data_IF_092258422273
#
_entry.id   IF_092258422273
#
_cell.length_a   1.000
_cell.length_b   1.000
_cell.length_c   1.000
_cell.angle_alpha   90.00
_cell.angle_beta   90.00
_cell.angle_gamma   90.00
#
_symmetry.space_group_name_H-M   'P 1'
#
loop_
_entity.id
_entity.type
_entity.pdbx_description
1 polymer ?
#
# COMPACT_ATOMS: atom_id res chain seq x y z
N UNK A 1 4.48 8.66 -8.91
CA UNK A 1 4.14 7.24 -9.58
C UNK A 1 3.36 6.68 -8.17
N UNK A 2 2.10 6.37 -8.38
CA UNK A 2 1.10 5.33 -7.37
C UNK A 2 1.09 4.31 -7.62
N UNK A 3 1.47 3.17 -6.75
CA UNK A 3 1.30 1.89 -7.18
C UNK A 3 0.43 1.07 -5.88
N UNK A 4 -0.48 0.19 -6.26
CA UNK A 4 -1.27 -0.57 -5.00
C UNK A 4 -1.00 -1.78 -5.06
N UNK A 5 -1.14 -2.51 -3.94
CA UNK A 5 -0.32 -4.07 -4.23
C UNK A 5 -0.86 -4.41 -2.99
N UNK A 6 -1.06 -6.21 -3.08
CA UNK A 6 -1.73 -6.46 -1.97
C UNK A 6 -0.62 -7.25 -1.67
N UNK A 7 -0.32 -7.45 -0.06
CA UNK A 7 0.90 -8.08 0.98
C UNK A 7 1.30 -7.42 2.24
N UNK A 8 2.86 -8.04 2.20
CA UNK A 8 3.13 -7.23 3.45
C UNK A 8 4.48 -5.89 3.34
N UNK A 9 3.53 -5.24 4.03
CA UNK A 9 4.77 -3.30 3.99
C UNK A 9 6.06 -3.64 4.69
N UNK A 10 6.32 -4.77 5.57
CA UNK A 10 7.39 -5.02 5.92
C UNK A 10 9.09 -5.81 4.97
N UNK A 11 7.91 -6.01 4.16
CA UNK A 11 8.92 -7.05 2.99
C UNK A 11 8.84 -5.88 2.20
N UNK A 12 7.69 -4.74 1.42
CA UNK A 12 8.01 -3.97 -0.02
C UNK A 12 9.54 -3.58 0.05
N UNK A 13 10.24 -3.63 -1.26
CA UNK A 13 11.58 -3.22 -1.82
C UNK A 13 11.18 -1.17 -1.54
N UNK A 14 11.26 -0.70 -0.73
CA UNK A 14 11.03 0.40 -0.22
C UNK A 14 12.03 1.22 0.44
N UNK A 15 12.21 2.34 0.46
CA UNK A 15 13.78 2.77 1.03
C UNK A 15 12.77 3.60 2.31
N UNK A 16 11.47 3.98 2.78
CA UNK A 16 10.80 4.63 3.69
C UNK A 16 9.79 3.64 3.86
N UNK A 17 9.11 3.29 5.10
CA UNK A 17 7.82 3.38 5.35
C UNK A 17 7.68 4.16 6.38
N UNK A 18 6.59 4.96 5.50
CA UNK A 18 5.37 5.57 6.51
C UNK A 18 4.33 5.39 6.79
N UNK A 19 4.16 5.68 8.19
CA UNK A 19 2.63 5.37 9.21
C UNK A 19 2.12 6.09 9.30
N UNK A 20 0.84 6.37 9.73
CA UNK A 20 0.44 7.13 11.02
C UNK A 20 0.79 7.14 12.31
N UNK A 21 0.53 7.62 13.15
CA UNK A 21 1.47 7.38 14.73
C UNK A 21 0.29 8.81 15.78
N UNK A 22 0.46 7.98 16.77
CA UNK A 22 0.03 9.19 17.97
C UNK A 22 0.82 9.86 18.52
N UNK A 23 0.67 11.05 19.18
CA UNK A 23 1.40 12.03 19.70
C UNK A 23 1.27 11.57 21.31
N UNK A 24 1.24 10.03 21.89
CA UNK A 24 0.89 9.54 22.84
C UNK A 24 2.82 8.62 23.50
N UNK A 25 3.07 8.26 22.05
CA UNK A 25 4.06 7.51 22.16
C UNK A 25 3.87 6.02 21.94
N UNK A 26 2.96 5.66 21.47
CA UNK A 26 1.99 4.49 21.46
C UNK A 26 2.03 3.52 19.95
N UNK A 27 2.71 1.85 20.32
CA UNK A 27 2.90 1.76 19.09
C UNK A 27 2.22 0.35 19.49
N UNK A 28 0.75 0.16 20.09
CA UNK A 28 0.65 -0.87 20.73
C UNK A 28 -0.03 -2.03 19.85
N UNK A 29 -0.92 -1.82 18.62
CA UNK A 29 -1.44 -2.14 17.60
C UNK A 29 -1.14 -2.14 16.42
N UNK A 30 -1.79 -2.62 15.18
CA UNK A 30 -1.83 -2.74 13.63
C UNK A 30 -0.33 -2.25 13.10
N UNK A 31 0.16 -1.45 12.20
CA UNK A 31 1.26 -1.80 11.81
C UNK A 31 2.28 -0.76 13.21
N UNK A 32 1.96 -0.19 13.49
CA UNK A 32 2.89 0.35 14.28
C UNK A 32 3.06 -0.35 15.39
N UNK A 33 2.88 -1.77 15.67
CA UNK A 33 3.30 -2.47 16.33
C UNK A 33 3.99 -3.61 15.71
N UNK A 34 3.90 -3.87 14.76
CA UNK A 34 4.77 -4.96 13.86
C UNK A 34 6.37 -4.07 13.68
N UNK A 35 5.97 -2.42 13.29
CA UNK A 35 7.20 -2.06 12.80
C UNK A 35 8.19 -1.79 13.98
N UNK A 36 7.33 -1.73 15.23
CA UNK A 36 8.22 -1.94 16.30
C UNK A 36 8.79 -3.32 17.04
N UNK A 37 8.09 -3.87 16.46
CA UNK A 37 8.75 -5.67 16.47
C UNK A 37 9.73 -6.02 15.72
N UNK A 38 9.71 -5.61 14.50
CA UNK A 38 10.09 -6.10 13.58
C UNK A 38 11.12 -5.35 13.10
N UNK A 39 11.12 -3.81 12.97
CA UNK A 39 12.12 -3.20 12.56
C UNK A 39 12.85 -2.03 13.69
N UNK A 40 12.53 -1.32 14.42
CA UNK A 40 12.92 -0.89 15.33
C UNK A 40 13.74 -1.59 16.14
N UNK A 41 14.91 -1.19 16.94
CA UNK A 41 16.29 -1.10 17.89
C UNK A 41 15.16 -0.36 18.96
N UNK A 42 15.33 -0.67 20.06
CA UNK A 42 15.23 -0.36 21.90
C UNK A 42 15.29 1.04 21.73
N UNK A 43 16.72 1.16 21.11
CA UNK A 43 17.02 2.95 21.22
C UNK A 43 16.28 3.92 20.09
N UNK A 44 15.95 3.11 18.97
CA UNK A 44 15.09 4.12 17.98
C UNK A 44 13.47 4.00 18.27
N UNK A 45 13.08 3.23 19.26
CA UNK A 45 11.66 2.98 19.60
C UNK A 45 11.45 4.33 20.76
N UNK A 46 12.80 4.29 21.37
CA UNK A 46 12.87 4.91 22.55
C UNK A 46 12.85 6.79 22.02
N UNK A 47 13.20 7.43 21.39
CA UNK A 47 13.36 8.25 20.44
C UNK A 47 11.97 8.63 20.40
N UNK A 48 11.35 7.73 19.36
CA UNK A 48 9.75 7.70 19.54
C UNK A 48 9.09 8.22 20.90
N UNK A 49 9.51 7.52 21.88
CA UNK A 49 8.54 7.28 23.20
C UNK A 49 8.95 9.00 23.63
N UNK A 50 10.16 9.11 23.77
CA UNK A 50 10.85 10.71 24.11
C UNK A 50 10.35 11.60 23.77
N UNK A 51 10.52 11.78 22.54
CA UNK A 51 9.86 12.78 21.59
C UNK A 51 7.95 13.04 21.87
N UNK A 52 7.34 12.00 21.86
CA UNK A 52 5.94 12.00 22.06
C UNK A 52 5.93 12.78 23.37
N UNK A 53 6.42 12.09 24.93
CA UNK A 53 6.86 12.54 26.00
C UNK A 53 6.85 14.24 26.46
N UNK A 54 8.22 14.25 25.42
CA UNK A 54 8.61 15.60 26.18
C UNK A 54 7.74 17.06 24.66
N UNK A 55 6.27 16.49 23.79
CA UNK A 55 5.86 17.48 22.75
C UNK A 55 4.37 17.45 23.17
N UNK A 56 4.23 16.00 23.03
CA UNK A 56 2.59 15.42 23.08
C UNK A 56 2.30 15.90 21.80
N UNK A 57 0.62 16.83 22.19
CA UNK A 57 0.51 17.35 21.05
C UNK A 57 0.65 17.96 19.66
N UNK A 58 1.88 19.02 20.03
CA UNK A 58 2.77 19.64 19.05
C UNK A 58 3.65 19.34 18.47
N UNK A 59 3.46 17.53 18.31
CA UNK A 59 3.60 16.67 17.66
C UNK A 59 2.98 16.64 16.29
N UNK A 60 1.26 17.33 16.12
CA UNK A 60 0.73 17.07 15.26
C UNK A 60 1.24 18.23 14.39
N UNK A 61 0.83 17.11 12.99
CA UNK A 61 1.45 17.82 11.26
C UNK A 61 2.89 17.48 11.11
N UNK A 62 3.84 17.31 12.25
CA UNK A 62 4.94 16.55 12.03
C UNK A 62 5.34 15.25 11.71
N UNK A 63 6.36 15.25 11.46
CA UNK A 63 6.71 13.72 10.66
C UNK A 63 8.73 13.42 11.79
N UNK A 64 8.56 12.13 12.38
CA UNK A 64 9.80 11.82 13.06
C UNK A 64 10.20 10.87 11.92
N UNK A 65 11.78 11.26 11.65
CA UNK A 65 12.90 10.05 10.98
C UNK A 65 13.20 9.03 12.50
N UNK A 66 13.10 7.76 11.81
CA UNK A 66 14.04 6.56 12.58
C UNK A 66 14.75 5.98 11.72
N UNK A 67 15.82 5.33 12.06
CA UNK A 67 16.60 4.52 11.19
C UNK A 67 16.43 3.16 11.73
N UNK A 68 16.48 2.11 10.52
CA UNK A 68 16.29 0.51 11.09
C UNK A 68 17.80 -0.08 10.54
N UNK A 69 18.21 -0.88 11.33
CA UNK A 69 18.97 -1.77 10.91
C UNK A 69 19.33 -2.25 9.53
N UNK A 70 18.27 -2.60 8.87
CA UNK A 70 18.77 -2.82 7.10
C UNK A 70 18.59 -1.35 6.61
N UNK A 71 19.12 -0.53 7.14
CA UNK A 71 19.04 0.94 6.03
C UNK A 71 17.94 1.93 5.78
N UNK A 72 16.67 0.75 5.64
CA UNK A 72 15.44 2.00 5.27
C UNK A 72 15.07 3.05 6.74
N UNK A 73 14.27 3.82 6.43
CA UNK A 73 13.80 4.89 6.92
C UNK A 73 12.62 4.44 7.59
N UNK A 74 12.20 4.40 9.01
CA UNK A 74 10.69 4.71 9.64
C UNK A 74 10.41 6.19 9.52
N UNK A 75 9.06 6.60 8.65
CA UNK A 75 8.65 7.76 9.24
C UNK A 75 7.20 7.45 10.00
N UNK A 76 7.14 8.29 11.39
CA UNK A 76 6.46 8.07 12.46
C UNK A 76 5.48 9.65 11.54
N UNK A 77 4.16 9.51 10.93
CA UNK A 77 3.64 10.50 10.67
C UNK A 77 2.31 10.64 11.73
N UNK A 78 2.93 12.19 12.24
CA UNK A 78 1.81 12.34 13.26
C UNK A 78 0.27 13.05 13.18
N UNK A 79 -0.21 11.88 12.84
CA UNK A 79 -1.94 12.34 12.08
C UNK A 79 -3.02 12.49 13.61
N UNK A 80 -2.50 11.76 14.19
CA UNK A 80 -3.19 11.51 15.56
C UNK A 80 -2.43 11.91 16.99
N UNK A 81 -3.82 12.55 17.63
CA UNK A 81 -3.04 12.81 18.79
C UNK A 81 -3.07 12.33 20.13
N UNK A 82 -3.92 11.36 20.47
CA UNK A 82 -4.66 10.54 21.67
C UNK A 82 -5.22 9.47 20.66
N UNK A 83 -4.74 8.05 20.90
CA UNK A 83 -5.60 6.89 20.65
C UNK A 83 -6.72 6.82 21.69
N UNK A 84 -8.14 7.07 20.90
CA UNK A 84 -8.69 6.57 21.64
C UNK A 84 -10.18 5.38 21.36
N UNK A 85 -9.17 4.75 20.28
CA UNK A 85 -9.87 3.87 19.46
C UNK A 85 -11.28 3.93 19.70
N UNK A 86 -12.55 4.97 19.28
CA UNK A 86 -13.83 5.36 19.16
C UNK A 86 -13.83 6.32 18.48
N UNK A 87 -14.66 6.36 17.53
CA UNK A 87 -14.97 7.81 16.66
C UNK A 87 -13.11 7.63 15.56
N UNK A 88 -13.35 8.86 15.45
CA UNK A 88 -12.76 9.70 14.20
C UNK A 88 -11.45 10.58 15.13
N UNK A 89 -9.78 9.48 15.63
CA UNK A 89 -8.61 10.22 15.88
C UNK A 89 -7.66 10.93 15.16
N UNK A 90 -7.97 10.50 13.70
CA UNK A 90 -7.08 11.03 12.79
C UNK A 90 -7.83 12.34 12.36
N UNK A 91 -6.57 13.02 12.60
CA UNK A 91 -6.93 14.36 12.40
C UNK A 91 -6.07 14.72 10.51
N UNK A 92 -6.72 14.92 9.45
CA UNK A 92 -6.50 14.75 8.28
C UNK A 92 -5.58 15.70 7.63
N UNK A 93 -5.67 17.19 8.29
CA UNK A 93 -4.23 18.51 7.90
C UNK A 93 -3.19 17.92 8.58
N UNK A 94 -3.20 17.21 10.02
CA UNK A 94 -1.91 17.27 10.18
C UNK A 94 -1.46 15.68 9.87
N UNK A 95 -2.49 14.66 9.34
CA UNK A 95 -1.62 13.57 8.44
C UNK A 95 -1.43 14.37 7.14
N UNK A 96 -2.09 15.23 6.49
CA UNK A 96 -1.49 15.94 5.02
C UNK A 96 -0.18 16.39 5.31
N UNK A 97 0.15 16.86 6.58
CA UNK A 97 1.14 17.89 6.53
C UNK A 97 2.41 17.22 6.82
N UNK A 98 2.35 15.85 7.55
CA UNK A 98 3.05 14.92 7.85
C UNK A 98 3.71 14.15 6.60
N UNK A 99 2.81 13.77 5.82
CA UNK A 99 3.58 13.19 4.49
C UNK A 99 3.64 13.70 3.47
N UNK A 100 3.20 15.55 3.53
CA UNK A 100 3.82 16.26 2.35
C UNK A 100 5.24 16.28 3.05
N UNK A 101 5.61 16.20 3.98
CA UNK A 101 7.12 16.57 4.55
C UNK A 101 7.91 15.04 4.02
N UNK A 102 7.23 14.06 4.28
CA UNK A 102 7.82 12.83 3.80
C UNK A 102 7.67 12.79 2.00
N UNK A 103 7.26 13.06 1.67
CA UNK A 103 6.71 12.95 0.37
C UNK A 103 8.02 14.38 -0.43
N UNK A 104 8.41 15.38 -0.17
CA UNK A 104 9.44 16.16 -0.16
C UNK A 104 11.04 15.50 0.15
N UNK A 105 11.20 15.13 1.33
CA UNK A 105 12.54 14.48 1.81
C UNK A 105 12.72 13.14 1.17
N UNK A 106 11.72 12.32 0.59
CA UNK A 106 12.25 11.56 -0.44
C UNK A 106 12.41 11.92 -1.90
N UNK A 107 11.50 13.07 -2.45
CA UNK A 107 11.95 13.80 -3.44
C UNK A 107 13.20 14.44 -3.81
N UNK A 108 13.53 15.09 -2.43
CA UNK A 108 15.26 15.65 -2.81
C UNK A 108 16.41 14.27 -2.76
N UNK A 109 16.12 13.02 -2.29
CA UNK A 109 16.97 11.93 -2.19
C UNK A 109 16.95 11.00 -3.11
N UNK A 110 15.15 10.89 -3.99
CA UNK A 110 15.27 9.68 -5.08
C UNK A 110 14.80 8.83 -4.12
N UNK A 111 14.47 8.71 -3.51
CA UNK A 111 13.78 7.62 -2.52
C UNK A 111 12.41 7.48 -2.50
N UNK A 112 12.16 5.63 -2.79
CA UNK A 112 10.45 5.11 -2.67
C UNK A 112 10.17 5.48 -1.22
N UNK A 113 8.69 5.42 -1.17
CA UNK A 113 8.11 5.92 -0.02
C UNK A 113 6.85 4.27 -0.02
N UNK A 114 6.81 3.65 1.37
CA UNK A 114 5.33 2.49 1.33
C UNK A 114 4.43 3.00 2.46
N UNK A 115 3.34 2.79 2.24
CA UNK A 115 2.59 3.08 3.01
C UNK A 115 1.40 2.02 3.44
N UNK A 116 1.23 1.72 4.77
CA UNK A 116 -0.14 0.83 4.53
C UNK A 116 -1.26 1.23 4.15
N UNK A 117 -2.07 0.64 3.22
CA UNK A 117 -3.48 0.58 2.86
C UNK A 117 -4.16 0.71 4.25
N UNK A 118 -5.61 1.57 4.56
CA UNK A 118 -5.95 2.25 5.48
C UNK A 118 -5.13 3.18 6.26
N UNK A 119 -4.10 3.53 6.18
CA UNK A 119 -3.52 4.50 7.41
C UNK A 119 -4.43 5.44 7.61
N UNK A 120 -4.64 5.68 8.94
CA UNK A 120 -5.18 6.56 9.69
C UNK A 120 -6.31 6.28 9.37
N UNK A 121 -6.79 4.66 9.29
CA UNK A 121 -8.73 4.88 8.61
C UNK A 121 -9.12 3.38 9.17
N UNK A 122 -8.19 2.29 10.12
CA UNK A 122 -8.60 1.53 10.90
C UNK A 122 -8.58 1.93 11.98
N UNK A 123 -7.67 1.58 13.11
CA UNK A 123 -8.00 2.08 14.64
C UNK A 123 -8.43 3.48 14.94
N UNK A 124 -7.87 4.18 13.85
CA UNK A 124 -8.08 6.03 14.16
C UNK A 124 -9.36 6.36 13.70
N UNK A 125 -10.10 5.53 12.85
CA UNK A 125 -11.56 5.53 12.24
C UNK A 125 -11.53 7.24 11.71
N UNK A 126 -10.67 7.17 10.55
CA UNK A 126 -10.83 7.80 9.31
C UNK A 126 -11.25 7.70 8.46
N UNK A 127 -11.57 8.40 7.15
CA UNK A 127 -11.95 7.78 6.11
C UNK A 127 -11.00 7.37 4.95
N UNK A 128 -11.14 6.35 4.56
CA UNK A 128 -10.10 5.81 3.54
C UNK A 128 -10.13 6.37 2.25
N UNK A 129 -11.44 7.03 1.73
CA UNK A 129 -11.82 7.86 0.37
C UNK A 129 -10.74 9.27 0.64
N UNK A 130 -10.26 10.00 1.35
CA UNK A 130 -9.97 11.12 2.16
C UNK A 130 -8.27 11.24 2.22
N UNK A 131 -8.10 9.81 2.50
CA UNK A 131 -6.57 9.71 2.89
C UNK A 131 -6.30 9.02 1.52
N UNK A 132 -7.02 8.59 0.58
CA UNK A 132 -6.48 7.72 -0.46
C UNK A 132 -6.08 9.28 -1.68
N UNK A 133 -7.74 9.80 -1.15
CA UNK A 133 -7.20 11.05 -2.65
C UNK A 133 -6.17 11.66 -2.17
N UNK A 134 -5.67 12.27 -1.06
CA UNK A 134 -5.08 13.13 -0.25
C UNK A 134 -3.18 12.50 -1.11
N UNK A 135 -3.28 11.14 -0.81
CA UNK A 135 -1.87 10.51 -0.89
C UNK A 135 -1.60 10.17 -2.83
N UNK A 136 -2.39 10.07 -3.83
CA UNK A 136 -2.70 10.53 -5.13
C UNK A 136 -2.45 11.98 -5.19
N UNK A 137 -2.91 12.98 -4.41
CA UNK A 137 -2.35 14.12 -4.98
C UNK A 137 -1.15 15.00 -4.84
N UNK A 138 -0.67 14.49 -3.71
CA UNK A 138 0.53 14.39 -2.77
C UNK A 138 2.00 13.51 -3.92
N UNK A 139 1.47 12.37 -4.54
CA UNK A 139 2.60 11.33 -5.15
C UNK A 139 1.94 11.47 -6.89
N UNK A 140 0.89 12.34 -7.16
CA UNK A 140 0.43 11.72 -8.42
C UNK A 140 1.19 12.28 -9.90
N UNK A 141 2.06 13.26 -9.32
CA UNK A 141 2.89 13.69 -11.05
C UNK A 141 4.49 13.20 -11.29
N UNK A 142 4.60 13.04 -12.08
CA UNK A 142 5.80 12.23 -13.18
C UNK A 142 7.62 12.44 -11.45
N UNK A 143 6.80 14.07 -11.65
CA UNK A 143 8.28 14.09 -10.40
C UNK A 143 7.99 13.96 -9.66
N UNK A 144 7.65 13.59 -8.62
CA UNK A 144 7.26 12.70 -7.28
C UNK A 144 7.77 11.44 -7.12
N UNK A 145 7.77 11.26 -6.19
CA UNK A 145 8.52 9.79 -5.65
C UNK A 145 7.44 8.41 -5.79
N UNK A 146 8.37 7.24 -6.58
CA UNK A 146 7.21 6.03 -6.13
C UNK A 146 6.80 6.11 -5.00
N UNK A 147 5.26 5.60 -4.96
CA UNK A 147 4.33 5.33 -3.51
C UNK A 147 3.91 4.01 -4.20
N UNK A 148 3.86 3.42 -2.89
CA UNK A 148 3.58 2.19 -2.64
C UNK A 148 2.88 1.88 -1.90
N UNK A 149 1.29 1.96 -1.53
CA UNK A 149 0.02 1.50 -1.35
C UNK A 149 -0.26 0.21 -0.71
N UNK A 150 0.32 -0.38 0.36
CA UNK A 150 0.33 -2.08 0.42
C UNK A 150 -0.79 -2.09 1.73
N UNK A 151 -1.94 -3.55 0.85
CA UNK A 151 -2.78 -3.77 1.49
C UNK A 151 -2.68 -5.26 2.62
N UNK A 152 -2.57 -5.58 3.39
CA UNK A 152 -2.36 -6.47 4.07
C UNK A 152 -3.50 -7.36 4.00
N UNK A 153 -4.67 -7.24 3.91
CA UNK A 153 -6.12 -8.03 3.82
C UNK A 153 -6.18 -7.55 2.52
N UNK A 154 -6.33 -9.25 1.64
CA UNK A 154 -7.01 -9.42 0.35
C UNK A 154 -8.49 -8.89 -0.15
N UNK A 155 -9.10 -8.52 0.66
CA UNK A 155 -10.43 -8.36 0.40
C UNK A 155 -10.65 -6.73 0.25
N UNK A 156 -10.02 -6.32 1.33
CA UNK A 156 -9.89 -4.74 1.41
C UNK A 156 -8.80 -4.20 0.42
N UNK A 157 -7.61 -5.38 -0.20
CA UNK A 157 -6.78 -4.55 -1.78
C UNK A 157 -7.98 -4.85 -2.81
N UNK A 158 -8.73 -5.63 -2.90
CA UNK A 158 -9.90 -5.81 -4.30
C UNK A 158 -10.92 -4.68 -3.85
N UNK A 159 -11.36 -4.94 -2.27
CA UNK A 159 -12.09 -3.81 -2.68
C UNK A 159 -12.15 -2.15 -3.45
N UNK A 160 -10.79 -1.96 -2.88
CA UNK A 160 -10.15 -0.53 -3.39
C UNK A 160 -9.76 -0.57 -4.60
N UNK A 161 -9.55 -1.90 -5.19
CA UNK A 161 -8.94 -2.11 -6.61
C UNK A 161 -9.76 -3.34 -7.15
N UNK A 162 -11.15 -3.43 -7.60
CA UNK A 162 -12.34 -3.84 -8.23
C UNK A 162 -12.09 -4.82 -9.37
N UNK A 163 -11.48 -3.51 -10.61
CA UNK A 163 -10.17 -4.21 -11.42
C UNK A 163 -9.21 -5.40 -11.92
N UNK A 164 -8.62 -5.70 -10.27
CA UNK A 164 -7.89 -6.88 -9.84
C UNK A 164 -8.56 -7.87 -9.34
N UNK A 165 -9.82 -7.74 -9.22
CA UNK A 165 -10.06 -8.97 -8.64
C UNK A 165 -10.45 -9.90 -9.49
N UNK A 166 -10.08 -11.32 -9.19
CA UNK A 166 -10.53 -12.65 -10.59
C UNK A 166 -11.31 -12.59 -10.52
N UNK A 167 -11.93 -13.27 -11.71
CA UNK A 167 -13.42 -13.39 -11.79
C UNK A 167 -13.57 -15.28 -12.07
N UNK A 168 -14.31 -15.83 -11.58
CA UNK A 168 -14.03 -16.91 -12.31
C UNK A 168 -15.58 -17.30 -13.26
N UNK A 169 -14.72 -18.22 -14.53
CA UNK A 169 -15.45 -18.20 -15.70
C UNK A 169 -15.81 -19.39 -16.24
N UNK A 170 -16.86 -19.55 -16.74
CA UNK A 170 -17.06 -21.09 -17.23
C UNK A 170 -16.92 -20.76 -18.79
N UNK A 171 -15.57 -21.67 -19.16
CA UNK A 171 -15.15 -22.24 -20.52
C UNK A 171 -16.00 -23.77 -21.01
N UNK A 172 -15.58 -23.82 -22.34
CA UNK A 172 -16.10 -25.41 -22.82
C UNK A 172 -14.61 -25.99 -22.36
N UNK A 173 -13.36 -25.41 -21.56
CA UNK A 173 -12.65 -26.01 -20.74
C UNK A 173 -13.05 -26.52 -19.46
N UNK A 174 -13.88 -26.06 -18.95
CA UNK A 174 -14.25 -26.13 -17.29
C UNK A 174 -13.91 -24.07 -17.00
N UNK A 175 -13.99 -24.45 -15.50
CA UNK A 175 -14.03 -23.28 -14.51
C UNK A 175 -12.55 -23.17 -14.25
N UNK A 176 -12.33 -21.52 -15.35
CA UNK A 176 -10.96 -20.77 -15.29
C UNK A 176 -11.05 -19.40 -14.14
N UNK A 177 -10.03 -19.46 -13.66
CA UNK A 177 -10.10 -18.11 -12.79
C UNK A 177 -9.40 -16.84 -13.68
N UNK A 178 -9.97 -16.36 -14.13
CA UNK A 178 -9.88 -14.66 -14.51
C UNK A 178 -9.53 -13.91 -13.93
N UNK A 179 -7.73 -13.65 -13.68
CA UNK A 179 -7.00 -12.38 -12.85
C UNK A 179 -7.17 -11.03 -13.32
N UNK A 180 -7.56 -10.64 -14.77
CA UNK A 180 -7.19 -9.17 -15.29
C UNK A 180 -7.86 -9.59 -16.75
N UNK A 181 -8.36 -8.32 -17.42
CA UNK A 181 -8.81 -7.94 -18.81
C UNK A 181 -7.98 -6.91 -18.67
N UNK A 182 -7.17 -6.85 -20.32
CA UNK A 182 -6.30 -6.21 -20.83
C UNK A 182 -6.63 -5.38 -22.01
N UNK A 183 -6.55 -4.64 -22.39
CA UNK A 183 -7.15 -3.60 -23.40
C UNK A 183 -6.55 -4.23 -24.61
N UNK A 184 -5.26 -4.81 -25.01
CA UNK A 184 -4.39 -5.26 -26.31
C UNK A 184 -3.20 -6.79 -25.80
N UNK A 185 -3.20 -7.33 -27.08
CA UNK A 185 -2.36 -8.32 -26.67
C UNK A 185 -1.11 -7.91 -26.09
N UNK A 186 -1.06 -6.93 -27.00
CA UNK A 186 0.52 -6.32 -26.35
C UNK A 186 0.40 -5.93 -24.90
N UNK A 187 -0.55 -5.19 -24.20
CA UNK A 187 -0.36 -5.09 -22.87
C UNK A 187 -0.35 -6.62 -22.46
N UNK A 188 -0.51 -7.34 -22.33
CA UNK A 188 -1.00 -8.51 -21.73
C UNK A 188 0.84 -9.38 -21.93
N UNK A 189 1.16 -9.52 -23.23
CA UNK A 189 2.71 -9.82 -23.27
C UNK A 189 3.52 -9.35 -22.51
N UNK A 190 2.97 -7.75 -22.69
CA UNK A 190 4.33 -7.07 -21.26
C UNK A 190 4.59 -7.56 -19.83
N UNK A 191 3.14 -8.25 -19.77
CA UNK A 191 2.95 -8.70 -18.15
C UNK A 191 3.17 -10.44 -18.06
N UNK A 192 3.72 -10.47 -19.19
CA UNK A 192 3.92 -12.51 -19.19
C UNK A 192 3.14 -13.26 -19.29
N UNK A 193 1.80 -12.52 -19.93
CA UNK A 193 0.66 -13.75 -20.36
C UNK A 193 0.91 -13.78 -21.57
N UNK A 194 0.71 -15.15 -22.30
CA UNK A 194 0.42 -15.71 -23.38
C UNK A 194 -0.64 -16.29 -24.09
N UNK A 195 -1.21 -16.38 -25.81
CA UNK A 195 -2.78 -17.13 -25.56
C UNK A 195 -2.63 -18.17 -25.55
N UNK A 196 -3.68 -18.76 -24.46
CA UNK A 196 -3.58 -20.19 -24.31
C UNK A 196 -4.42 -20.72 -25.32
N UNK A 197 -5.27 -19.73 -25.22
CA UNK A 197 -7.13 -20.61 -25.86
C UNK A 197 -7.87 -19.59 -26.57
N UNK A 198 -9.01 -19.94 -27.26
CA UNK A 198 -10.10 -19.36 -27.49
C UNK A 198 -11.32 -19.89 -26.60
N UNK A 199 -12.10 -19.11 -25.91
CA UNK A 199 -13.08 -19.64 -25.69
C UNK A 199 -14.73 -19.06 -26.45
N UNK A 200 -15.51 -19.98 -26.71
CA UNK A 200 -16.37 -20.11 -27.64
C UNK A 200 -17.20 -19.41 -27.06
N UNK A 201 -17.53 -20.29 -25.71
CA UNK A 201 -18.49 -19.79 -24.32
C UNK A 201 -18.67 -17.98 -24.22
N UNK A 202 -17.59 -17.70 -24.12
CA UNK A 202 -16.82 -15.94 -23.67
C UNK A 202 -16.50 -15.43 -24.95
N UNK A 203 -16.83 -16.06 -26.28
CA UNK A 203 -16.25 -15.48 -27.11
C UNK A 203 -14.60 -14.24 -27.43
N UNK A 204 -14.09 -15.15 -26.54
CA UNK A 204 -12.60 -14.10 -25.98
C UNK A 204 -12.09 -15.32 -26.32
N UNK A 205 -10.47 -14.57 -26.35
CA UNK A 205 -9.22 -15.13 -26.48
C UNK A 205 -8.80 -15.28 -24.59
N UNK A 206 -8.20 -15.85 -24.92
CA UNK A 206 -7.95 -16.34 -22.91
C UNK A 206 -5.90 -16.14 -23.24
N UNK A 207 -5.31 -15.82 -22.22
CA UNK A 207 -4.29 -16.07 -22.08
C UNK A 207 -4.07 -16.10 -20.65
N UNK A 208 -2.40 -16.70 -20.67
CA UNK A 208 -2.17 -17.37 -19.49
C UNK A 208 -0.32 -17.11 -19.13
N UNK A 209 -0.44 -17.08 -17.62
CA UNK A 209 0.99 -17.17 -17.72
C UNK A 209 1.35 -18.50 -16.96
N UNK A 210 2.56 -19.32 -16.88
CA UNK A 210 3.53 -19.72 -15.97
C UNK A 210 3.07 -19.71 -13.96
N UNK A 211 3.05 -20.34 -13.43
CA UNK A 211 2.70 -19.95 -11.76
C UNK A 211 4.01 -20.95 -11.14
N UNK A 212 5.03 -21.49 -11.78
CA UNK A 212 5.59 -22.55 -10.88
C UNK A 212 6.63 -23.06 -12.40
N UNK A 213 7.50 -23.59 -12.11
CA UNK A 213 9.26 -24.40 -12.65
C UNK A 213 8.08 -25.61 -13.51
N UNK A 214 7.09 -25.72 -13.13
CA UNK A 214 6.82 -26.79 -13.70
C UNK A 214 5.65 -26.91 -14.65
N UNK A 215 5.51 -25.30 -14.90
CA UNK A 215 4.49 -25.09 -15.98
C UNK A 215 3.13 -25.26 -15.90
N UNK A 216 2.64 -25.39 -14.30
CA UNK A 216 1.24 -25.22 -14.14
C UNK A 216 0.40 -24.37 -13.92
N UNK A 217 -0.61 -23.65 -14.96
CA UNK A 217 -1.13 -22.42 -15.60
C UNK A 217 -2.73 -22.77 -14.25
N UNK A 218 -2.53 -21.90 -13.20
CA UNK A 218 -4.05 -21.75 -12.48
C UNK A 218 -4.77 -20.19 -12.81
N UNK A 219 -4.05 -18.97 -13.51
CA UNK A 219 -4.31 -18.00 -13.74
C UNK A 219 -4.21 -17.65 -15.50
N UNK A 220 -5.75 -17.15 -15.52
CA UNK A 220 -6.29 -16.89 -17.04
C UNK A 220 -6.03 -15.25 -16.99
N UNK A 221 -6.29 -14.44 -18.23
CA UNK A 221 -6.74 -13.07 -18.62
C UNK A 221 -7.03 -12.94 -20.00
N UNK A 222 -7.85 -12.31 -20.22
CA UNK A 222 -8.87 -11.45 -21.08
C UNK A 222 -8.04 -10.50 -22.11
N UNK A 223 -8.13 -10.45 -23.02
CA UNK A 223 -7.95 -9.03 -23.98
C UNK A 223 -9.65 -8.70 -24.30
N UNK A 224 -9.58 -7.57 -23.71
CA UNK A 224 -10.84 -6.54 -24.40
C UNK A 224 -10.62 -6.24 -26.01
N UNK A 225 -10.77 -7.35 -27.21
CA UNK A 225 -10.90 -6.88 -28.18
C UNK A 225 -11.69 -5.83 -28.36
N UNK A 226 -11.83 -4.39 -29.24
CA UNK A 226 -12.30 -3.60 -29.67
C UNK A 226 -13.34 -4.35 -30.89
#
# INVERSE_FOLDING_TARGET
MVKEVHGNLLMQPVDIIAHQTNCTGVMGAGIALQIKKSLLTSEEYNKYVNICKQRGAGLLGKTQLLKTPDGRIIANCFGENIPTGKGKDTDYDALKHAVTIIRDYAKERGLTVGVPGLMGCGLAGGDWHIVKDMLYKLFGTEDDPELIICYFDKDEFYKNNPDKKSKQLHTERGLVCIERTFKSKEEASAEGYSYSFYSSKLDKALFSKPLDDRGLYHSFAIVETA
#
